data_IF_203274214733
#
_entry.id   IF_203274214733
#
_cell.length_a   1.000
_cell.length_b   1.000
_cell.length_c   1.000
_cell.angle_alpha   90.00
_cell.angle_beta   90.00
_cell.angle_gamma   90.00
#
_symmetry.space_group_name_H-M   'P 1'
#
loop_
_entity.id
_entity.type
_entity.pdbx_description
1 polymer ?
#
# COMPACT_ATOMS: atom_id res chain seq x y z
N UNK A 1 24.63 -46.70 -16.09
CA UNK A 1 25.61 -45.46 -15.79
C UNK A 1 25.01 -44.23 -15.85
N UNK A 2 24.19 -43.25 -14.94
CA UNK A 2 24.65 -42.58 -14.20
C UNK A 2 24.70 -41.06 -14.61
N UNK A 3 24.36 -39.85 -14.89
CA UNK A 3 23.57 -39.51 -14.16
C UNK A 3 22.61 -38.78 -14.18
N UNK A 4 21.32 -38.68 -13.40
CA UNK A 4 20.68 -37.96 -13.15
C UNK A 4 20.60 -36.04 -12.42
N UNK A 5 20.84 -35.16 -13.15
CA UNK A 5 21.39 -33.68 -11.98
C UNK A 5 19.74 -33.40 -11.50
N UNK A 6 19.57 -33.61 -10.52
CA UNK A 6 18.38 -33.84 -9.54
C UNK A 6 18.41 -32.48 -8.98
N UNK A 7 18.48 -30.90 -9.57
CA UNK A 7 18.56 -29.87 -8.93
C UNK A 7 17.58 -29.84 -7.48
N UNK A 8 18.24 -29.68 -6.42
CA UNK A 8 17.58 -29.29 -5.19
C UNK A 8 17.10 -28.31 -4.86
N UNK A 9 15.56 -28.31 -5.41
CA UNK A 9 14.74 -27.12 -4.80
C UNK A 9 14.98 -27.06 -3.56
N UNK A 10 15.69 -25.95 -2.96
CA UNK A 10 16.06 -25.73 -1.28
C UNK A 10 14.33 -25.15 -1.33
N UNK A 11 13.97 -26.15 -0.17
CA UNK A 11 12.59 -25.26 0.13
C UNK A 11 13.16 -23.96 0.70
N UNK A 12 12.17 -23.31 0.35
CA UNK A 12 12.67 -21.67 1.47
C UNK A 12 11.88 -21.90 2.48
N UNK A 13 12.26 -21.90 3.44
CA UNK A 13 11.93 -21.34 4.65
C UNK A 13 11.10 -20.59 5.05
N UNK A 14 9.83 -20.25 5.20
CA UNK A 14 8.72 -19.07 5.40
C UNK A 14 8.52 -18.65 6.75
N UNK A 15 8.59 -17.76 7.19
CA UNK A 15 8.29 -17.32 8.57
C UNK A 15 6.77 -16.27 8.03
N UNK A 16 5.80 -16.26 9.29
CA UNK A 16 4.39 -15.13 8.80
C UNK A 16 5.42 -14.20 9.40
N UNK A 17 5.15 -12.64 8.43
CA UNK A 17 5.36 -11.58 9.40
C UNK A 17 5.33 -11.11 10.45
N UNK A 18 3.76 -11.78 10.98
CA UNK A 18 2.87 -11.25 12.24
C UNK A 18 3.55 -12.22 13.21
N UNK A 19 4.17 -13.33 13.61
CA UNK A 19 5.04 -14.23 14.52
C UNK A 19 6.69 -12.91 14.32
N UNK A 20 7.05 -12.25 13.46
CA UNK A 20 8.33 -11.05 13.89
C UNK A 20 8.13 -10.29 15.16
N UNK A 21 8.36 -10.41 15.82
CA UNK A 21 9.21 -9.50 17.17
C UNK A 21 9.40 -7.40 16.82
N UNK A 22 9.01 -6.96 17.22
CA UNK A 22 9.16 -5.47 16.53
C UNK A 22 10.60 -5.12 16.18
N UNK A 23 11.21 -5.68 16.64
CA UNK A 23 12.92 -5.25 16.40
C UNK A 23 13.35 -6.05 15.12
N UNK A 24 12.77 -7.12 15.45
CA UNK A 24 13.18 -8.04 13.52
C UNK A 24 12.38 -7.35 12.78
N UNK A 25 11.12 -6.99 12.93
CA UNK A 25 10.32 -6.46 11.74
C UNK A 25 11.18 -5.13 11.68
N UNK A 26 11.40 -4.22 12.12
CA UNK A 26 12.50 -2.96 12.27
C UNK A 26 14.03 -3.26 11.20
N UNK A 27 14.44 -4.38 11.74
CA UNK A 27 15.78 -5.02 10.60
C UNK A 27 15.38 -5.29 9.36
N UNK A 28 14.45 -6.42 8.92
CA UNK A 28 13.84 -6.69 8.29
C UNK A 28 13.27 -5.10 7.37
N UNK A 29 13.18 -4.79 7.82
CA UNK A 29 12.52 -3.50 6.63
C UNK A 29 13.48 -2.37 6.67
N UNK A 30 14.63 -2.27 7.59
CA UNK A 30 15.78 -1.47 6.65
C UNK A 30 16.24 -2.48 6.28
N UNK A 31 16.71 -3.52 5.97
CA UNK A 31 17.09 -4.45 4.75
C UNK A 31 16.35 -4.42 3.21
N UNK A 32 15.20 -5.08 3.81
CA UNK A 32 14.46 -4.78 2.72
C UNK A 32 14.46 -3.36 2.01
N UNK A 33 14.63 -2.09 2.39
CA UNK A 33 14.41 -0.88 1.79
C UNK A 33 16.25 -0.99 1.08
N UNK A 34 17.07 -1.34 1.71
CA UNK A 34 18.27 -1.12 1.02
C UNK A 34 18.37 -1.69 -0.52
N UNK A 35 18.31 -3.35 -0.02
CA UNK A 35 17.78 -4.56 -1.41
C UNK A 35 16.94 -3.66 -2.28
N UNK A 36 16.20 -2.77 -1.38
CA UNK A 36 14.79 -2.34 -2.44
C UNK A 36 15.44 -1.39 -3.63
N UNK A 37 16.53 -0.07 -2.98
CA UNK A 37 16.79 0.88 -3.61
C UNK A 37 18.15 0.51 -4.27
N UNK A 38 18.46 -0.55 -3.82
CA UNK A 38 20.04 -1.16 -4.82
C UNK A 38 21.35 0.27 -3.97
N UNK A 39 21.12 0.52 -2.79
CA UNK A 39 22.13 0.81 -2.11
C UNK A 39 23.71 0.30 -1.89
N UNK A 40 24.75 1.17 -2.33
CA UNK A 40 25.88 0.86 -1.80
C UNK A 40 26.11 0.85 -0.34
N UNK A 41 26.94 0.57 0.29
CA UNK A 41 27.55 0.59 2.17
C UNK A 41 27.47 2.26 2.15
N UNK A 42 28.62 3.01 1.19
CA UNK A 42 28.47 4.21 1.70
C UNK A 42 27.26 5.27 1.52
N UNK A 43 26.31 4.85 0.63
CA UNK A 43 25.14 5.63 0.28
C UNK A 43 24.30 5.35 1.60
N UNK A 44 24.36 3.95 1.93
CA UNK A 44 23.59 3.28 3.41
C UNK A 44 24.10 4.56 4.94
N UNK A 45 24.76 5.44 4.55
CA UNK A 45 25.20 5.66 5.88
C UNK A 45 24.59 7.11 5.59
N UNK A 46 25.14 7.54 4.56
CA UNK A 46 24.40 8.96 4.14
C UNK A 46 22.88 9.25 3.87
N UNK A 47 21.87 7.75 3.55
CA UNK A 47 20.74 7.41 3.67
C UNK A 47 19.92 7.46 4.80
N UNK A 48 20.94 6.28 5.58
CA UNK A 48 20.63 6.56 7.10
C UNK A 48 20.33 7.90 7.73
N UNK A 49 21.35 8.52 7.96
CA UNK A 49 21.69 10.44 8.02
C UNK A 49 20.05 10.77 7.86
N UNK A 50 19.79 10.72 6.10
CA UNK A 50 19.04 11.68 5.94
C UNK A 50 17.02 10.72 6.55
N UNK A 51 17.32 9.88 6.59
CA UNK A 51 16.32 9.26 7.25
C UNK A 51 16.12 9.72 8.71
N UNK A 52 17.01 9.54 9.52
CA UNK A 52 17.46 9.85 10.71
C UNK A 52 16.74 11.35 10.81
N UNK A 53 17.50 12.38 9.59
CA UNK A 53 16.47 13.89 10.31
C UNK A 53 15.10 13.63 9.18
N UNK A 54 14.88 12.76 8.56
CA UNK A 54 13.31 12.91 8.01
C UNK A 54 12.76 12.03 9.50
N UNK A 55 13.48 11.21 10.50
CA UNK A 55 11.97 10.97 11.54
C UNK A 55 12.24 11.95 12.56
N UNK A 56 12.74 13.22 12.78
CA UNK A 56 12.78 14.01 13.10
C UNK A 56 11.26 14.96 12.76
N UNK A 57 10.22 14.90 11.56
CA UNK A 57 8.64 14.68 11.43
C UNK A 57 7.78 14.09 11.95
N UNK A 58 7.25 14.42 12.95
CA UNK A 58 6.52 13.73 13.67
C UNK A 58 5.29 12.84 12.64
N UNK A 59 5.36 10.96 12.78
CA UNK A 59 4.54 10.46 12.19
C UNK A 59 3.07 10.66 12.35
N UNK A 60 2.44 10.73 11.71
CA UNK A 60 1.26 10.68 11.44
C UNK A 60 0.74 9.77 11.81
N UNK A 61 -0.48 9.59 12.99
CA UNK A 61 -1.04 8.20 13.79
C UNK A 61 -2.47 8.39 12.80
N UNK A 62 -1.99 6.40 12.16
CA UNK A 62 -3.94 6.16 11.31
C UNK A 62 -4.79 5.89 12.10
N UNK A 63 -5.86 6.85 11.77
CA UNK A 63 -7.12 6.70 12.59
C UNK A 63 -7.90 5.71 12.46
N UNK A 64 -8.23 5.17 14.03
CA UNK A 64 -8.99 4.05 13.68
C UNK A 64 -10.25 3.68 13.50
N UNK A 65 -10.67 4.97 12.92
CA UNK A 65 -12.14 4.81 12.14
C UNK A 65 -12.01 4.83 10.55
N UNK A 66 -10.92 4.21 10.28
CA UNK A 66 -10.74 3.65 8.29
C UNK A 66 -11.14 2.61 9.32
N UNK A 67 -10.66 1.43 9.78
CA UNK A 67 -11.03 0.04 9.86
C UNK A 67 -12.71 -0.15 9.80
N UNK A 68 -13.24 1.03 10.87
CA UNK A 68 -14.84 0.95 10.73
C UNK A 68 -15.58 1.09 9.30
N UNK A 69 -14.96 2.55 8.99
CA UNK A 69 -15.39 2.85 7.33
C UNK A 69 -15.19 1.36 6.35
N UNK A 70 -13.39 0.65 6.68
CA UNK A 70 -13.25 -0.47 5.11
C UNK A 70 -13.99 -1.50 5.92
N UNK A 71 -14.77 -1.87 7.02
CA UNK A 71 -15.64 -2.36 7.54
C UNK A 71 -16.98 -2.10 6.70
N UNK A 72 -17.69 -1.11 7.07
CA UNK A 72 -18.80 -0.56 6.24
C UNK A 72 -18.60 -0.89 4.85
N UNK A 73 -17.63 -0.59 3.69
CA UNK A 73 -17.84 -0.17 2.70
C UNK A 73 -17.66 -2.11 2.26
N UNK A 74 -16.93 -3.06 3.22
CA UNK A 74 -17.14 -4.57 2.75
C UNK A 74 -18.89 -5.23 2.82
N UNK A 75 -19.77 -4.26 3.54
CA UNK A 75 -20.99 -4.72 3.69
C UNK A 75 -21.48 -3.72 3.06
N UNK A 76 -21.92 -2.62 2.75
CA UNK A 76 -22.51 -1.68 2.13
C UNK A 76 -22.37 -1.34 0.58
N UNK A 77 -20.48 -1.51 0.29
CA UNK A 77 -20.14 -0.58 -0.84
C UNK A 77 -20.45 -2.06 -2.00
N UNK A 78 -20.55 -3.35 -1.76
CA UNK A 78 -20.32 -4.26 -2.49
C UNK A 78 -21.80 -3.88 -3.54
N UNK A 79 -22.84 -3.46 -3.14
CA UNK A 79 -24.14 -3.75 -3.90
C UNK A 79 -23.94 -1.90 -4.69
N UNK A 80 -23.35 -0.56 -4.27
CA UNK A 80 -23.28 0.20 -4.93
C UNK A 80 -22.60 0.12 -6.26
N UNK A 81 -23.40 0.82 -7.64
CA UNK A 81 -22.63 0.46 -8.53
C UNK A 81 -21.83 1.90 -8.67
N UNK A 82 -20.32 1.92 -9.24
CA UNK A 82 -19.61 3.02 -9.95
C UNK A 82 -18.62 3.04 -8.60
N UNK A 83 -18.72 1.99 -7.07
CA UNK A 83 -18.28 2.32 -6.38
C UNK A 83 -16.49 2.95 -6.20
N UNK A 84 -15.98 3.83 -5.46
CA UNK A 84 -14.70 4.41 -5.81
C UNK A 84 -14.07 5.37 -7.20
N UNK A 85 -15.31 4.90 -8.25
CA UNK A 85 -15.26 6.16 -9.49
C UNK A 85 -16.19 6.72 -9.56
N UNK A 86 -17.34 6.80 -8.97
CA UNK A 86 -18.10 7.85 -8.74
C UNK A 86 -18.14 8.86 -7.73
N UNK A 87 -18.13 9.85 -8.40
CA UNK A 87 -18.19 11.17 -6.99
C UNK A 87 -19.41 11.36 -6.16
N UNK A 88 -18.89 12.22 -5.19
CA UNK A 88 -20.20 12.02 -3.98
C UNK A 88 -20.49 13.43 -3.50
N UNK A 89 -21.16 13.96 -2.67
CA UNK A 89 -21.48 15.22 -1.99
C UNK A 89 -19.80 15.66 -1.50
N UNK A 90 -19.15 16.40 -2.16
CA UNK A 90 -18.22 17.29 -1.83
C UNK A 90 -18.36 17.80 -0.42
N UNK A 91 -19.24 18.57 0.08
CA UNK A 91 -19.68 18.73 1.77
C UNK A 91 -19.70 17.87 2.55
N UNK A 92 -20.04 16.87 2.66
CA UNK A 92 -20.27 15.44 2.99
C UNK A 92 -19.16 14.83 3.23
N UNK A 93 -18.35 14.48 1.90
CA UNK A 93 -17.26 14.10 2.04
C UNK A 93 -16.24 14.97 2.80
N UNK A 94 -15.77 15.98 2.72
CA UNK A 94 -14.70 16.39 3.84
C UNK A 94 -15.45 16.68 5.38
N UNK A 95 -16.54 17.15 5.49
CA UNK A 95 -16.90 16.23 6.88
C UNK A 95 -16.82 15.06 7.40
N UNK A 96 -17.00 13.70 6.94
CA UNK A 96 -16.50 12.90 6.88
C UNK A 96 -15.00 12.57 7.36
N UNK A 97 -14.37 13.18 6.11
CA UNK A 97 -12.74 13.32 6.22
C UNK A 97 -12.65 13.70 7.65
N UNK A 98 -13.11 14.91 7.76
CA UNK A 98 -12.30 15.64 9.36
C UNK A 98 -12.48 14.62 10.45
N UNK A 99 -13.73 13.55 10.42
CA UNK A 99 -14.04 12.56 11.21
C UNK A 99 -12.78 11.70 11.44
N UNK A 100 -13.15 11.37 10.61
CA UNK A 100 -11.74 10.29 10.23
C UNK A 100 -10.24 11.32 10.68
N UNK A 101 -9.80 11.75 10.28
CA UNK A 101 -8.46 13.01 10.86
C UNK A 101 -8.64 13.13 12.33
N UNK A 102 -9.69 13.17 13.21
CA UNK A 102 -10.08 13.60 14.24
C UNK A 102 -10.27 12.15 15.30
N UNK A 103 -10.25 10.93 14.54
CA UNK A 103 -10.52 9.52 14.81
C UNK A 103 -11.97 10.03 15.78
N UNK A 104 -12.90 10.62 15.25
CA UNK A 104 -13.92 11.14 16.38
C UNK A 104 -15.02 9.89 15.96
N UNK A 105 -16.06 8.93 16.71
CA UNK A 105 -17.33 8.25 16.43
C UNK A 105 -18.13 9.25 16.06
N UNK A 106 -18.67 8.02 14.82
CA UNK A 106 -19.97 8.69 14.05
C UNK A 106 -20.85 7.28 13.79
N UNK A 107 -22.01 7.44 13.08
CA UNK A 107 -22.54 6.88 12.67
C UNK A 107 -22.48 6.99 11.46
N UNK A 108 -21.87 5.65 10.86
CA UNK A 108 -21.84 5.49 9.38
C UNK A 108 -22.72 5.31 8.42
N UNK A 109 -23.91 5.08 9.20
CA UNK A 109 -25.36 4.94 8.44
C UNK A 109 -25.89 6.38 7.82
N UNK A 110 -25.59 7.49 8.46
CA UNK A 110 -25.81 8.78 8.35
C UNK A 110 -25.41 9.23 6.89
N UNK A 111 -24.53 8.89 5.94
CA UNK A 111 -23.82 9.11 4.71
C UNK A 111 -24.07 7.97 3.94
N UNK A 112 -24.17 8.50 2.35
CA UNK A 112 -24.11 7.80 1.13
C UNK A 112 -23.06 6.80 0.94
N UNK A 113 -23.27 5.76 0.56
CA UNK A 113 -21.83 4.90 0.61
C UNK A 113 -20.94 5.69 -0.30
N UNK A 114 -21.17 6.62 -1.37
CA UNK A 114 -20.08 6.93 -2.27
C UNK A 114 -19.73 8.11 -1.76
N UNK A 115 -20.23 8.97 -1.05
CA UNK A 115 -19.49 9.63 0.45
C UNK A 115 -18.55 8.95 1.25
N UNK A 116 -18.79 7.87 1.73
CA UNK A 116 -18.09 6.54 2.94
C UNK A 116 -16.59 6.50 1.88
N UNK A 117 -17.19 6.27 0.28
CA UNK A 117 -15.93 5.74 -0.26
C UNK A 117 -15.08 6.90 -0.80
N UNK A 118 -15.77 7.79 -0.80
CA UNK A 118 -14.57 9.29 -1.40
C UNK A 118 -13.81 9.91 0.06
N UNK A 119 -14.77 9.65 1.17
CA UNK A 119 -13.74 10.47 2.21
C UNK A 119 -12.71 9.55 2.67
N UNK A 120 -12.80 8.61 2.37
CA UNK A 120 -11.59 6.90 2.71
C UNK A 120 -10.92 7.15 1.81
N UNK A 121 -10.87 7.57 0.36
CA UNK A 121 -10.01 7.97 -0.70
C UNK A 121 -9.22 9.29 -0.15
N UNK A 122 -9.82 10.42 -0.06
CA UNK A 122 -9.58 11.38 0.18
C UNK A 122 -8.50 11.11 1.67
N UNK A 123 -8.73 10.66 2.85
CA UNK A 123 -8.16 10.76 4.20
C UNK A 123 -7.11 10.04 3.25
N UNK A 124 -6.76 8.69 2.77
CA UNK A 124 -5.69 8.14 2.23
C UNK A 124 -4.53 9.50 1.46
N UNK A 125 -4.87 10.13 0.95
CA UNK A 125 -4.66 10.68 -0.66
C UNK A 125 -3.76 12.06 0.38
N UNK A 126 -4.85 12.76 0.92
CA UNK A 126 -4.32 14.00 1.70
C UNK A 126 -3.59 14.28 2.94
N UNK A 127 -4.58 13.25 3.84
CA UNK A 127 -3.75 13.28 5.23
C UNK A 127 -2.32 12.26 5.37
N UNK A 128 -2.57 11.10 4.57
CA UNK A 128 -1.91 10.47 4.79
C UNK A 128 -0.37 10.08 3.88
N UNK A 129 -0.80 10.74 2.96
CA UNK A 129 0.31 11.09 1.71
C UNK A 129 0.73 10.01 1.26
N UNK A 130 -0.53 9.13 0.67
CA UNK A 130 -0.51 7.67 0.57
C UNK A 130 -0.04 6.58 1.80
N UNK A 131 0.22 5.46 0.66
CA UNK A 131 -0.13 4.08 1.85
C UNK A 131 1.65 3.81 1.62
N UNK A 132 1.99 3.94 -0.21
CA UNK A 132 3.74 3.96 -0.31
C UNK A 132 4.55 5.01 0.67
N UNK A 133 5.40 4.71 1.19
CA UNK A 133 6.43 5.54 1.63
C UNK A 133 7.08 6.33 0.20
N UNK A 134 7.75 7.78 0.44
CA UNK A 134 7.75 8.60 -0.66
C UNK A 134 9.51 7.59 -1.73
N UNK A 135 10.51 7.50 -0.03
CA UNK A 135 11.76 6.59 -0.66
C UNK A 135 11.38 5.37 -1.49
N UNK A 136 10.22 4.78 -1.34
CA UNK A 136 9.81 3.76 -1.96
C UNK A 136 9.28 3.71 -3.49
N UNK A 137 8.35 5.29 -3.90
CA UNK A 137 8.02 5.61 -4.63
C UNK A 137 9.09 5.97 -5.80
N UNK A 138 9.73 6.85 -4.85
CA UNK A 138 10.85 7.82 -5.86
C UNK A 138 12.00 6.26 -6.88
N UNK A 139 12.00 5.31 -5.68
CA UNK A 139 12.73 3.99 -6.68
C UNK A 139 12.50 3.43 -7.46
N UNK A 140 10.76 3.39 -7.63
CA UNK A 140 9.80 2.85 -8.43
C UNK A 140 10.02 3.89 -9.77
N UNK A 141 9.70 5.31 -9.70
CA UNK A 141 10.05 6.36 -10.59
C UNK A 141 11.69 6.06 -11.25
N UNK A 142 12.47 6.01 -10.85
CA UNK A 142 14.07 5.43 -11.09
C UNK A 142 13.63 4.05 -11.99
N UNK A 143 13.27 2.86 -11.63
CA UNK A 143 13.00 2.17 -12.38
C UNK A 143 12.23 2.11 -13.12
N UNK A 144 10.96 2.84 -13.57
CA UNK A 144 10.55 2.95 -14.51
C UNK A 144 11.30 3.70 -15.85
N UNK A 145 11.85 4.80 -15.31
CA UNK A 145 12.65 5.54 -16.05
C UNK A 145 13.86 4.45 -16.63
N UNK A 146 14.21 3.51 -15.90
CA UNK A 146 15.79 2.35 -16.37
C UNK A 146 14.78 1.65 -17.35
N UNK A 147 13.82 1.78 -17.62
CA UNK A 147 12.82 0.18 -18.50
C UNK A 147 12.92 -1.06 -17.37
N UNK A 148 12.87 -0.89 -15.83
CA UNK A 148 13.09 -1.80 -14.99
C UNK A 148 11.86 -2.11 -14.10
N UNK A 149 10.92 -1.36 -14.36
CA UNK A 149 9.95 -0.79 -13.40
C UNK A 149 9.68 -1.87 -11.87
N UNK A 150 9.60 -3.45 -12.36
CA UNK A 150 9.98 -4.60 -11.14
C UNK A 150 11.11 -5.02 -10.70
N UNK A 151 12.25 -3.85 -10.85
CA UNK A 151 13.09 -4.47 -10.56
C UNK A 151 13.13 -4.68 -8.90
N UNK A 152 13.64 -5.42 -8.21
CA UNK A 152 14.00 -6.33 -6.71
C UNK A 152 12.42 -6.08 -6.13
N UNK A 153 11.12 -5.95 -6.56
CA UNK A 153 9.85 -5.70 -6.44
C UNK A 153 9.19 -7.01 -4.98
N UNK A 154 10.10 -7.76 -5.26
CA UNK A 154 10.19 -8.80 -3.76
C UNK A 154 10.76 -8.51 -2.47
N UNK A 155 10.99 -7.35 -2.42
CA UNK A 155 11.51 -6.65 -0.86
C UNK A 155 10.52 -5.40 -0.71
N UNK A 156 9.41 -4.98 -1.90
CA UNK A 156 8.37 -3.84 -1.54
C UNK A 156 7.42 -4.17 -0.60
N UNK A 157 6.84 -5.45 -0.33
CA UNK A 157 6.26 -5.94 0.64
C UNK A 157 6.52 -5.53 2.53
N UNK A 158 7.89 -5.27 2.76
CA UNK A 158 8.62 -5.51 3.51
C UNK A 158 9.16 -4.02 4.01
N UNK A 159 9.43 -2.96 2.93
CA UNK A 159 10.20 -1.65 2.92
C UNK A 159 8.61 -0.90 3.52
N UNK A 160 7.62 -0.81 3.77
CA UNK A 160 6.42 -0.43 4.30
C UNK A 160 6.27 -0.39 5.56
N UNK A 161 6.17 0.40 6.67
CA UNK A 161 6.09 1.13 7.63
C UNK A 161 5.23 0.00 8.35
N UNK A 162 4.93 -0.39 9.55
CA UNK A 162 4.09 -1.89 9.80
C UNK A 162 2.68 -0.62 9.60
N UNK A 163 2.05 0.13 10.25
CA UNK A 163 0.62 0.75 10.12
C UNK A 163 0.23 1.03 8.68
N UNK A 164 0.75 1.65 7.83
CA UNK A 164 0.49 1.48 6.49
C UNK A 164 0.60 0.07 5.91
N UNK A 165 1.22 -0.44 5.89
CA UNK A 165 1.38 -2.00 5.84
C UNK A 165 0.33 -2.74 5.98
N UNK A 166 -0.18 -2.43 6.98
CA UNK A 166 -1.72 -3.18 7.63
C UNK A 166 -2.85 -2.10 6.86
N UNK A 167 -2.53 -0.77 6.61
CA UNK A 167 -3.63 -0.57 6.23
C UNK A 167 -3.86 -1.10 5.00
N UNK A 168 -2.57 -0.66 4.24
CA UNK A 168 -2.60 -1.17 2.27
C UNK A 168 -3.18 -2.65 2.59
N UNK A 169 -2.99 -3.83 3.22
CA UNK A 169 -3.57 -5.29 3.60
C UNK A 169 -5.06 -5.19 3.81
N UNK A 170 -5.56 -4.48 4.54
CA UNK A 170 -7.22 -3.78 4.48
C UNK A 170 -7.36 -3.08 3.27
N UNK A 171 -7.08 -2.53 2.89
CA UNK A 171 -7.54 -1.59 1.69
C UNK A 171 -7.96 -2.54 0.34
N UNK A 172 -6.84 -3.58 -0.01
CA UNK A 172 -6.84 -4.49 -1.05
C UNK A 172 -7.07 -5.71 -0.31
N UNK A 173 -7.72 -6.30 0.68
CA UNK A 173 -9.18 -6.79 1.42
C UNK A 173 -10.37 -6.17 1.13
N UNK A 174 -10.30 -5.04 1.28
CA UNK A 174 -11.94 -4.10 0.58
C UNK A 174 -11.85 -4.14 -0.93
N UNK A 175 -10.84 -4.02 -1.98
CA UNK A 175 -11.05 -3.94 -3.06
C UNK A 175 -11.02 -5.31 -3.62
N UNK A 176 -10.92 -6.38 -2.87
CA UNK A 176 -11.00 -7.99 -3.48
C UNK A 176 -12.33 -8.26 -3.37
N UNK A 177 -12.96 -7.64 -1.86
CA UNK A 177 -14.55 -7.76 -1.84
C UNK A 177 -15.37 -7.30 -2.44
N UNK A 178 -15.10 -5.59 -2.88
CA UNK A 178 -15.99 -5.24 -3.70
C UNK A 178 -15.82 -5.94 -4.96
N UNK A 179 -14.47 -6.52 -5.98
CA UNK A 179 -14.47 -7.05 -6.91
C UNK A 179 -15.45 -8.56 -7.15
N UNK A 180 -15.70 -9.34 -5.84
CA UNK A 180 -16.10 -10.36 -5.93
C UNK A 180 -18.02 -10.22 -6.52
N UNK A 181 -18.51 -8.82 -6.71
CA UNK A 181 -19.78 -8.90 -6.78
C UNK A 181 -19.62 -7.22 -7.45
N UNK A 182 -18.76 -7.71 -8.60
CA UNK A 182 -18.41 -6.46 -10.04
C UNK A 182 -19.70 -6.84 -10.93
N UNK A 183 -20.46 -7.67 -10.83
CA UNK A 183 -21.56 -8.05 -11.43
C UNK A 183 -22.43 -7.31 -11.44
N UNK A 184 -22.90 -6.23 -9.76
CA UNK A 184 -23.84 -5.58 -9.28
C UNK A 184 -23.00 -4.51 -9.45
N UNK A 185 -22.15 -3.97 -8.81
CA UNK A 185 -21.35 -2.80 -8.35
C UNK A 185 -20.50 -2.41 -9.44
N UNK A 186 -20.18 -2.96 -10.87
CA UNK A 186 -19.73 -2.88 -12.02
C UNK A 186 -17.98 -2.64 -12.01
N UNK A 187 -17.56 -2.68 -10.90
CA UNK A 187 -16.12 -2.50 -10.39
C UNK A 187 -15.55 -4.04 -9.79
N UNK A 188 -14.64 -4.31 -11.51
CA UNK A 188 -13.91 -5.64 -10.84
C UNK A 188 -12.54 -4.61 -10.83
N UNK A 189 -11.56 -5.75 -9.91
CA UNK A 189 -10.55 -5.49 -9.59
C UNK A 189 -9.56 -4.47 -10.48
N UNK A 190 -9.37 -4.63 -11.88
CA UNK A 190 -9.20 -4.04 -12.81
C UNK A 190 -9.94 -2.57 -13.06
N UNK A 191 -10.88 -2.18 -12.51
CA UNK A 191 -11.27 -0.81 -12.76
C UNK A 191 -10.94 -0.34 -11.44
N UNK A 192 -10.82 -0.87 -10.20
CA UNK A 192 -10.54 -0.38 -8.74
C UNK A 192 -8.98 -0.07 -9.36
N UNK A 193 -8.10 -0.76 -9.42
CA UNK A 193 -6.79 -0.39 -9.64
C UNK A 193 -6.41 0.50 -10.44
N UNK A 194 -7.44 1.05 -11.65
CA UNK A 194 -6.95 1.62 -12.58
C UNK A 194 -7.16 3.13 -11.83
N UNK A 195 -8.28 3.51 -10.70
CA UNK A 195 -8.69 4.42 -10.34
C UNK A 195 -8.17 5.15 -9.13
N UNK A 196 -7.57 3.66 -8.16
CA UNK A 196 -6.98 4.35 -6.70
C UNK A 196 -5.15 4.59 -6.90
N UNK A 197 -4.84 4.47 -7.36
CA UNK A 197 -3.27 5.01 -7.78
C UNK A 197 -2.95 6.11 -7.43
N UNK A 198 -3.67 7.12 -7.67
CA UNK A 198 -3.24 8.26 -6.89
C UNK A 198 -3.71 8.93 -5.73
N UNK A 199 -4.76 7.65 -4.86
CA UNK A 199 -4.96 7.24 -3.33
C UNK A 199 -3.52 6.73 -2.82
N UNK A 200 -3.14 5.69 -3.15
CA UNK A 200 -1.84 4.69 -2.97
C UNK A 200 -1.10 5.26 -2.90
N UNK A 201 -0.30 6.16 -3.82
CA UNK A 201 1.01 6.60 -3.81
C UNK A 201 1.05 7.86 -3.91
N UNK A 202 2.45 8.67 -3.24
CA UNK A 202 2.54 9.54 -2.79
C UNK A 202 2.09 11.07 -3.85
N UNK A 203 2.35 12.59 -3.57
CA UNK A 203 2.21 13.37 -4.30
C UNK A 203 3.27 13.65 -5.03
N UNK A 204 4.13 12.90 -4.17
CA UNK A 204 5.67 13.69 -4.81
C UNK A 204 6.21 12.55 -6.29
N UNK A 205 5.57 11.79 -6.38
CA UNK A 205 5.41 11.17 -8.28
C UNK A 205 4.36 11.03 -9.07
N UNK A 206 3.48 12.05 -8.71
CA UNK A 206 2.07 12.24 -9.38
C UNK A 206 1.98 13.94 -10.04
N UNK A 207 3.54 14.27 -10.13
CA UNK A 207 3.64 15.60 -10.88
C UNK A 207 3.10 16.17 -12.18
N UNK A 208 2.58 14.92 -13.47
CA UNK A 208 1.97 14.69 -14.38
C UNK A 208 1.59 13.36 -15.02
N UNK A 209 0.16 13.64 -16.02
CA UNK A 209 -0.37 12.34 -15.84
C UNK A 209 0.30 11.14 -16.43
N UNK A 210 1.27 11.96 -17.73
CA UNK A 210 2.17 10.68 -18.39
C UNK A 210 3.13 9.94 -17.37
N UNK A 211 3.81 11.10 -16.35
CA UNK A 211 4.97 10.28 -16.22
C UNK A 211 4.30 9.10 -14.52
N UNK A 212 2.84 9.65 -14.38
CA UNK A 212 2.14 8.66 -13.58
C UNK A 212 1.36 7.95 -14.26
N UNK A 213 0.89 7.51 -15.57
CA UNK A 213 0.43 6.30 -15.70
C UNK A 213 1.24 5.03 -15.53
N UNK A 214 2.67 4.73 -15.61
CA UNK A 214 3.18 3.61 -15.36
C UNK A 214 3.13 2.98 -14.01
N UNK A 215 2.82 3.66 -13.04
CA UNK A 215 2.52 3.55 -11.74
C UNK A 215 0.80 2.56 -11.56
N UNK A 216 0.04 2.97 -12.39
CA UNK A 216 -1.24 2.06 -13.11
C UNK A 216 -0.59 0.21 -12.77
N UNK A 217 0.15 0.12 -13.85
CA UNK A 217 0.42 -1.46 -13.71
C UNK A 217 1.08 -1.68 -12.54
N UNK A 218 2.14 -0.80 -12.14
CA UNK A 218 2.71 -1.46 -10.93
C UNK A 218 2.14 -1.93 -9.96
N UNK A 219 1.27 -0.92 -9.51
CA UNK A 219 0.10 -1.29 -8.89
C UNK A 219 -0.84 -2.55 -8.55
N UNK A 220 -0.83 -3.08 -10.01
CA UNK A 220 -1.56 -4.73 -9.89
C UNK A 220 -0.11 -5.24 -9.29
N UNK A 221 0.47 -5.02 -9.80
CA UNK A 221 2.25 -6.42 -9.43
C UNK A 221 2.24 -5.83 -8.07
N UNK A 222 2.05 -4.87 -7.40
CA UNK A 222 2.11 -4.58 -5.79
C UNK A 222 0.94 -5.24 -5.53
N UNK A 223 -0.29 -5.54 -5.99
CA UNK A 223 -1.56 -5.86 -5.31
C UNK A 223 -1.10 -7.36 -5.19
N UNK A 224 -0.42 -8.03 -6.20
CA UNK A 224 -0.21 -9.59 -6.03
C UNK A 224 0.68 -10.02 -4.93
N UNK A 225 1.34 -8.67 -4.61
CA UNK A 225 2.75 -9.41 -3.40
C UNK A 225 2.03 -10.28 -2.69
N UNK A 226 3.13 -11.06 -1.96
CA UNK A 226 2.59 -11.91 -0.25
C UNK A 226 3.13 -10.71 0.84
N UNK A 227 2.41 -9.87 1.48
CA UNK A 227 2.63 -9.42 2.38
C UNK A 227 2.63 -10.09 3.61
N UNK A 228 2.25 -11.56 3.54
CA UNK A 228 2.17 -12.14 5.34
C UNK A 228 3.53 -13.21 5.16
N UNK A 229 3.85 -13.47 4.66
CA UNK A 229 4.94 -14.90 4.10
C UNK A 229 6.54 -13.73 4.11
N UNK A 230 7.09 -13.98 4.71
CA UNK A 230 8.45 -13.38 4.98
C UNK A 230 9.53 -14.42 4.40
N UNK A 231 10.35 -14.96 3.26
CA UNK A 231 11.76 -15.52 3.28
C UNK A 231 12.34 -15.47 4.41
N UNK A 232 12.90 -16.82 4.71
CA UNK A 232 13.86 -16.42 5.38
C UNK A 232 15.03 -15.64 5.56
N UNK A 233 15.61 -15.88 3.95
CA UNK A 233 16.92 -15.39 3.53
C UNK A 233 16.74 -13.74 3.31
N UNK A 234 15.58 -13.22 4.25
CA UNK A 234 15.36 -11.91 4.58
C UNK A 234 15.86 -11.50 6.15
N UNK A 235 15.69 -12.13 6.58
CA UNK A 235 15.77 -12.55 8.62
C UNK A 235 17.07 -12.81 8.98
N UNK A 236 17.65 -13.49 8.29
CA UNK A 236 19.33 -13.99 8.38
C UNK A 236 20.59 -13.36 8.21
N UNK A 237 20.20 -12.08 8.01
CA UNK A 237 21.03 -10.91 7.46
C UNK A 237 20.99 -9.42 8.53
#
# INVERSE_FOLDING_TARGET
MLTSSTGKIKCLKIIKYDRLFQNEKDSLRSYCLRKYQDETPLNTLASSIRRWLKFAKPKKKISNLIYDIINHLKKEGIHTEGIFRLPSNFAATNKLTNHIINNESIDLSCFDVLTIANAFKKYIREELDGLIPEEVAYTLEKNIKNNNPLKNIEYFPFTLEEDKRKLLIEVFSLFKEIDKYSKVNRMNINNILLIVPPTIFPKAVQRNIKEFLPFVDILKEIYRLDYENVPNIFIDK
#
